data_IF_199845593281
#
_entry.id   IF_199845593281
#
_cell.length_a   1.000
_cell.length_b   1.000
_cell.length_c   1.000
_cell.angle_alpha   90.00
_cell.angle_beta   90.00
_cell.angle_gamma   90.00
#
_symmetry.space_group_name_H-M   'P 1'
#
loop_
_entity.id
_entity.type
_entity.pdbx_description
1 polymer ?
#
# COMPACT_ATOMS: atom_id res chain seq x y z
N UNK A 1 26.86 12.68 -2.29
CA UNK A 1 26.44 11.52 -3.22
C UNK A 1 27.77 11.57 -3.94
N UNK A 2 28.59 10.43 -3.70
CA UNK A 2 29.71 10.00 -4.40
C UNK A 2 29.47 9.54 -5.95
N UNK A 3 30.47 9.98 -6.79
CA UNK A 3 29.72 9.66 -8.15
C UNK A 3 31.15 8.46 -8.45
N UNK A 4 31.34 7.68 -9.36
CA UNK A 4 32.41 6.71 -9.96
C UNK A 4 32.71 7.66 -10.92
N UNK A 5 34.34 7.29 -10.96
CA UNK A 5 34.76 8.36 -11.98
C UNK A 5 34.40 7.52 -13.94
N UNK A 6 34.08 6.41 -13.61
CA UNK A 6 33.51 5.28 -14.90
C UNK A 6 32.63 5.54 -14.92
N UNK A 7 31.28 6.17 -14.21
CA UNK A 7 29.89 6.04 -14.00
C UNK A 7 30.10 7.81 -15.06
N UNK A 8 28.79 8.16 -15.45
CA UNK A 8 28.27 9.59 -15.77
C UNK A 8 27.56 10.14 -14.79
N UNK A 9 27.75 11.53 -14.40
CA UNK A 9 27.62 12.01 -13.70
C UNK A 9 26.37 12.71 -14.49
N UNK A 10 25.10 12.70 -13.66
CA UNK A 10 23.72 13.32 -14.00
C UNK A 10 23.64 14.17 -12.88
N UNK A 11 23.16 15.58 -13.45
CA UNK A 11 22.92 16.38 -13.13
C UNK A 11 21.57 17.09 -12.99
N UNK A 12 20.55 17.42 -11.90
CA UNK A 12 19.80 17.74 -11.63
C UNK A 12 19.42 18.81 -11.00
N UNK A 13 18.01 20.14 -11.89
CA UNK A 13 18.22 21.31 -11.03
C UNK A 13 16.56 22.23 -12.26
N UNK A 14 16.28 23.21 -11.08
CA UNK A 14 15.45 23.99 -11.64
C UNK A 14 15.55 24.93 -11.71
N UNK A 15 14.85 25.42 -12.65
CA UNK A 15 14.96 27.27 -13.44
C UNK A 15 13.53 27.85 -13.52
N UNK A 16 13.55 29.35 -13.64
CA UNK A 16 12.38 29.98 -14.22
C UNK A 16 12.72 30.72 -15.19
N UNK A 17 13.77 30.06 -15.78
CA UNK A 17 14.55 30.98 -17.52
C UNK A 17 13.56 30.25 -18.30
N UNK A 18 13.43 30.88 -19.21
CA UNK A 18 12.82 30.43 -20.91
C UNK A 18 13.32 29.45 -21.57
N UNK A 19 12.70 28.24 -21.78
CA UNK A 19 13.67 27.51 -22.86
C UNK A 19 13.96 27.76 -24.01
N UNK A 20 14.79 27.27 -24.58
CA UNK A 20 15.37 27.29 -25.82
C UNK A 20 16.12 28.90 -26.01
N UNK A 21 15.80 29.46 -25.40
CA UNK A 21 16.68 31.11 -25.22
C UNK A 21 17.70 30.85 -24.58
N UNK A 22 17.83 30.75 -23.47
CA UNK A 22 18.71 30.74 -22.48
C UNK A 22 19.40 29.29 -22.57
N UNK A 23 20.44 28.91 -21.62
CA UNK A 23 21.50 27.86 -21.57
C UNK A 23 21.45 27.67 -19.77
N UNK A 24 21.70 26.50 -19.54
CA UNK A 24 22.70 26.39 -17.95
C UNK A 24 23.86 25.59 -18.32
N UNK A 25 24.98 26.36 -18.26
CA UNK A 25 26.70 25.61 -17.72
C UNK A 25 26.90 25.08 -16.68
N UNK A 26 26.79 23.42 -16.90
CA UNK A 26 27.57 22.97 -15.23
C UNK A 26 28.74 22.73 -15.47
N UNK A 27 29.60 23.04 -14.50
CA UNK A 27 31.24 22.39 -14.40
C UNK A 27 31.46 22.00 -13.33
N UNK A 28 32.64 21.16 -13.48
CA UNK A 28 33.06 20.54 -12.56
C UNK A 28 34.40 21.34 -11.99
N UNK A 29 34.84 21.72 -10.91
CA UNK A 29 35.68 22.62 -10.84
C UNK A 29 36.93 22.43 -9.23
N UNK A 30 38.01 22.20 -9.59
CA UNK A 30 39.17 22.32 -8.91
C UNK A 30 38.76 22.88 -7.55
N UNK A 31 39.31 22.46 -6.45
CA UNK A 31 39.66 23.36 -5.31
C UNK A 31 40.37 24.95 -5.14
N UNK A 32 41.13 25.07 -6.53
CA UNK A 32 41.63 26.51 -6.83
C UNK A 32 40.58 27.13 -7.82
N UNK A 33 39.09 26.19 -8.13
CA UNK A 33 38.89 27.03 -9.57
C UNK A 33 38.94 26.57 -10.71
N UNK A 34 39.58 25.53 -10.78
CA UNK A 34 40.03 25.34 -12.52
C UNK A 34 38.87 24.43 -12.77
N UNK A 35 38.54 24.69 -13.94
CA UNK A 35 37.37 23.85 -14.84
C UNK A 35 38.00 22.58 -15.14
N UNK A 36 37.68 20.83 -15.00
CA UNK A 36 38.66 19.82 -15.67
C UNK A 36 37.07 18.97 -16.09
N UNK A 37 35.99 19.57 -16.30
CA UNK A 37 34.80 19.03 -16.83
C UNK A 37 33.50 20.28 -17.26
N UNK A 38 32.80 19.94 -18.09
CA UNK A 38 31.76 21.19 -18.40
C UNK A 38 30.58 20.47 -19.47
N UNK A 39 29.72 20.56 -19.12
CA UNK A 39 29.02 20.90 -19.91
C UNK A 39 27.53 21.98 -20.12
N UNK A 40 26.47 22.02 -21.11
CA UNK A 40 25.88 23.25 -20.84
C UNK A 40 24.56 22.36 -22.02
N UNK A 41 23.34 22.30 -20.92
CA UNK A 41 21.86 22.43 -21.68
C UNK A 41 20.83 23.63 -22.05
N UNK A 42 20.32 23.43 -22.61
CA UNK A 42 19.49 24.26 -23.56
C UNK A 42 17.64 23.57 -23.08
N UNK A 43 17.79 21.92 -22.73
CA UNK A 43 16.62 21.71 -23.04
C UNK A 43 16.25 21.17 -21.39
N UNK A 44 14.85 22.33 -21.46
CA UNK A 44 14.14 22.15 -20.29
C UNK A 44 12.61 22.53 -20.84
N UNK A 45 11.53 22.34 -20.08
CA UNK A 45 10.04 22.15 -20.20
C UNK A 45 9.78 23.79 -19.35
N UNK A 46 8.59 24.54 -19.80
CA UNK A 46 8.12 25.05 -18.32
C UNK A 46 7.98 25.14 -17.57
N UNK A 47 7.87 23.94 -16.84
CA UNK A 47 8.21 23.23 -15.38
C UNK A 47 9.32 23.66 -14.73
N UNK A 48 10.28 23.69 -15.53
CA UNK A 48 11.92 24.26 -15.44
C UNK A 48 12.55 23.60 -14.91
N UNK A 49 12.70 22.15 -15.12
CA UNK A 49 13.35 21.33 -14.49
C UNK A 49 14.05 20.21 -15.51
N UNK A 50 15.50 20.60 -15.44
CA UNK A 50 16.60 20.21 -16.50
C UNK A 50 17.52 19.26 -16.21
N UNK A 51 18.20 17.63 -16.76
CA UNK A 51 18.44 16.80 -16.09
C UNK A 51 19.47 17.10 -17.72
N UNK A 52 20.98 17.40 -17.39
CA UNK A 52 22.35 17.25 -18.14
C UNK A 52 23.31 16.33 -17.77
N UNK A 53 24.05 15.35 -18.26
CA UNK A 53 25.07 14.43 -17.73
C UNK A 53 26.17 15.43 -18.26
N UNK A 54 27.17 14.80 -17.32
CA UNK A 54 28.79 15.28 -17.16
C UNK A 54 29.47 14.23 -17.50
N UNK A 55 30.17 13.96 -19.02
CA UNK A 55 31.04 13.09 -18.84
C UNK A 55 32.63 13.31 -17.65
N UNK A 56 33.22 12.10 -17.42
CA UNK A 56 34.16 12.47 -16.04
C UNK A 56 35.47 11.60 -17.44
N UNK A 57 35.42 12.16 -18.04
CA UNK A 57 37.27 12.04 -18.94
C UNK A 57 38.30 12.54 -18.45
N UNK A 58 39.44 11.70 -17.60
CA UNK A 58 40.45 12.39 -17.23
C UNK A 58 39.98 12.80 -15.78
N UNK A 59 39.14 13.18 -15.73
CA UNK A 59 38.62 13.39 -13.81
C UNK A 59 39.55 12.69 -13.10
N UNK A 60 40.33 13.01 -12.22
CA UNK A 60 40.84 11.63 -11.31
C UNK A 60 39.81 12.00 -9.89
N UNK A 61 40.33 10.63 -9.02
CA UNK A 61 39.22 10.78 -7.82
C UNK A 61 39.52 11.94 -6.73
N UNK A 62 38.55 12.65 -6.22
CA UNK A 62 39.03 13.90 -4.88
C UNK A 62 37.41 14.18 -4.77
N UNK A 63 37.86 15.33 -4.12
CA UNK A 63 36.36 16.78 -3.76
C UNK A 63 36.67 17.58 -4.80
N UNK A 64 35.32 18.12 -5.45
CA UNK A 64 35.51 18.88 -6.40
C UNK A 64 34.25 19.81 -6.16
N UNK A 65 33.91 21.13 -6.75
CA UNK A 65 32.85 22.14 -6.66
C UNK A 65 32.47 21.53 -7.86
N UNK A 66 30.84 21.22 -7.88
CA UNK A 66 29.82 21.39 -8.63
C UNK A 66 29.33 22.63 -8.98
N UNK A 67 29.12 23.21 -10.04
CA UNK A 67 29.29 24.94 -10.32
C UNK A 67 27.80 24.90 -11.60
N UNK A 68 26.39 25.20 -11.42
CA UNK A 68 25.69 25.30 -12.20
C UNK A 68 25.35 26.93 -12.18
N UNK A 69 25.83 27.71 -13.65
CA UNK A 69 25.75 28.88 -13.88
C UNK A 69 25.22 29.08 -14.90
N UNK A 70 23.88 30.22 -14.81
CA UNK A 70 22.83 30.60 -15.80
C UNK A 70 22.97 32.15 -16.34
N UNK A 71 24.27 31.95 -16.51
CA UNK A 71 24.64 34.39 -16.75
C UNK A 71 24.43 34.86 -15.67
N UNK A 72 23.24 35.26 -14.97
CA UNK A 72 22.41 35.66 -14.17
C UNK A 72 23.22 35.28 -13.06
N UNK A 73 22.89 34.05 -12.61
CA UNK A 73 23.28 33.25 -10.68
C UNK A 73 23.85 32.13 -11.41
N UNK A 74 24.68 31.83 -10.16
CA UNK A 74 25.41 30.65 -10.29
C UNK A 74 24.81 29.65 -8.94
N UNK A 75 24.87 28.61 -9.02
CA UNK A 75 24.26 27.76 -7.68
C UNK A 75 25.41 26.81 -7.77
N UNK A 76 26.45 26.10 -6.31
CA UNK A 76 27.89 25.27 -6.27
C UNK A 76 27.32 24.22 -5.35
N UNK A 77 27.94 23.02 -5.44
CA UNK A 77 27.57 22.38 -4.11
C UNK A 77 29.11 21.28 -4.31
N UNK A 78 29.10 20.42 -3.81
CA UNK A 78 30.66 19.72 -3.08
C UNK A 78 29.88 18.53 -3.89
N UNK A 79 31.06 17.94 -4.76
CA UNK A 79 31.02 16.41 -4.92
C UNK A 79 32.21 15.49 -5.00
N UNK A 80 31.78 13.99 -4.39
CA UNK A 80 33.07 13.43 -4.33
C UNK A 80 33.38 12.52 -5.36
N UNK A 81 34.08 12.49 -6.54
CA UNK A 81 34.36 11.31 -7.20
C UNK A 81 35.60 10.58 -6.83
N UNK A 82 34.82 9.09 -6.76
CA UNK A 82 35.65 8.05 -6.05
C UNK A 82 35.67 7.10 -7.49
N UNK A 83 36.42 5.76 -7.20
CA UNK A 83 36.66 5.08 -8.33
C UNK A 83 35.89 3.91 -8.19
N UNK A 84 35.06 3.81 -7.76
CA UNK A 84 33.72 2.98 -7.40
C UNK A 84 32.43 3.35 -6.32
N UNK A 85 31.36 3.33 -6.64
CA UNK A 85 30.97 3.59 -5.99
C UNK A 85 30.13 2.33 -5.04
N UNK A 86 30.37 1.70 -3.45
CA UNK A 86 29.78 0.69 -3.52
C UNK A 86 28.33 0.35 -3.49
N UNK A 87 27.95 -0.28 -3.86
CA UNK A 87 26.31 -0.15 -3.47
C UNK A 87 26.07 -1.54 -2.42
N UNK A 88 25.63 -1.03 -1.12
CA UNK A 88 25.28 -1.95 -0.14
C UNK A 88 24.56 -3.51 -1.14
N UNK A 89 24.98 -4.27 -0.75
CA UNK A 89 24.35 -5.84 -1.27
C UNK A 89 22.81 -6.39 -0.15
N UNK A 90 22.35 -6.32 -0.89
CA UNK A 90 20.75 -6.38 -0.14
C UNK A 90 20.99 -7.83 0.55
N UNK A 91 20.63 -7.66 2.19
CA UNK A 91 21.10 -8.88 2.95
C UNK A 91 19.68 -10.06 2.66
N UNK A 92 19.93 -11.27 2.67
CA UNK A 92 18.99 -11.98 2.54
C UNK A 92 17.71 -12.26 3.63
N UNK A 93 16.73 -12.03 3.14
CA UNK A 93 15.84 -11.59 4.13
C UNK A 93 15.17 -12.91 4.80
N UNK A 94 15.15 -13.72 5.78
CA UNK A 94 15.02 -14.99 6.44
C UNK A 94 13.73 -15.39 5.44
N UNK A 95 14.27 -16.70 5.43
CA UNK A 95 12.75 -17.44 4.25
C UNK A 95 11.94 -18.22 5.70
N UNK A 96 10.62 -17.59 5.81
CA UNK A 96 10.02 -18.45 6.78
C UNK A 96 9.57 -20.09 6.77
N UNK A 97 10.08 -20.32 7.47
CA UNK A 97 10.03 -21.97 7.35
C UNK A 97 8.68 -22.32 7.84
N UNK A 98 7.60 -23.42 6.62
CA UNK A 98 6.88 -23.50 6.91
C UNK A 98 6.42 -24.32 8.25
N UNK A 99 5.39 -23.78 8.28
CA UNK A 99 4.46 -23.94 10.05
C UNK A 99 3.73 -25.75 9.41
N UNK A 100 3.92 -26.37 10.63
CA UNK A 100 3.92 -27.78 10.51
C UNK A 100 2.36 -27.63 10.35
N UNK A 101 1.68 -28.04 9.57
CA UNK A 101 0.11 -28.17 9.42
C UNK A 101 -0.44 -29.70 10.46
N UNK A 102 -1.26 -29.30 11.63
CA UNK A 102 -1.75 -29.89 12.44
C UNK A 102 -2.18 -31.49 11.60
N UNK A 103 -1.46 -32.42 11.82
CA UNK A 103 -2.48 -33.89 11.71
C UNK A 103 -3.89 -33.83 12.23
N UNK A 104 -4.85 -34.15 11.53
CA UNK A 104 -5.93 -34.70 11.82
C UNK A 104 -6.23 -36.15 12.75
N UNK A 105 -6.86 -35.67 14.38
CA UNK A 105 -6.98 -36.83 14.90
C UNK A 105 -7.93 -37.26 14.63
N UNK A 106 -8.45 -38.86 14.77
CA UNK A 106 -9.15 -39.45 14.11
C UNK A 106 -10.31 -39.57 15.11
N UNK A 107 -11.56 -39.45 14.80
CA UNK A 107 -12.29 -39.46 15.02
C UNK A 107 -12.86 -41.23 16.21
N UNK A 108 -13.48 -40.65 17.44
CA UNK A 108 -13.36 -42.14 18.16
C UNK A 108 -14.88 -42.85 17.23
N UNK A 109 -14.57 -44.26 17.42
CA UNK A 109 -15.87 -45.29 16.40
C UNK A 109 -17.14 -45.18 17.63
N UNK A 110 -18.37 -44.97 17.57
CA UNK A 110 -19.14 -45.46 18.25
C UNK A 110 -19.53 -46.86 18.41
N UNK A 111 -19.39 -46.70 19.83
CA UNK A 111 -20.29 -48.03 20.63
C UNK A 111 -21.66 -48.35 20.46
N UNK A 112 -21.77 -49.80 20.29
CA UNK A 112 -23.26 -49.79 20.06
C UNK A 112 -23.64 -50.09 21.11
N UNK A 113 -25.52 -49.35 20.67
CA UNK A 113 -26.35 -49.27 21.14
C UNK A 113 -27.07 -50.15 21.54
N UNK A 114 -26.90 -50.49 23.14
CA UNK A 114 -27.98 -51.67 23.51
C UNK A 114 -29.54 -51.71 22.61
N UNK A 115 -29.76 -52.54 22.68
CA UNK A 115 -31.69 -53.06 22.01
C UNK A 115 -32.95 -52.56 23.50
N UNK A 116 -33.33 -51.90 22.86
CA UNK A 116 -34.55 -52.03 23.56
C UNK A 116 -35.42 -53.05 24.28
N UNK A 117 -35.60 -52.91 25.68
CA UNK A 117 -36.10 -54.12 26.10
C UNK A 117 -37.82 -53.30 25.78
N UNK A 118 -38.93 -54.26 25.80
CA UNK A 118 -40.02 -53.93 25.45
C UNK A 118 -40.47 -53.94 26.58
N UNK A 119 -41.19 -52.51 26.53
CA UNK A 119 -42.02 -51.86 27.51
C UNK A 119 -43.38 -52.29 27.64
N UNK A 120 -44.37 -53.09 29.14
CA UNK A 120 -45.55 -53.34 28.73
C UNK A 120 -46.21 -52.34 28.41
N UNK A 121 -47.49 -52.49 27.59
CA UNK A 121 -48.54 -51.76 27.18
C UNK A 121 -49.53 -51.47 28.31
N UNK A 122 -49.74 -50.15 28.34
CA UNK A 122 -50.28 -49.83 29.36
C UNK A 122 -52.01 -48.93 28.70
N UNK A 123 -52.80 -49.72 28.91
CA UNK A 123 -54.27 -49.86 28.82
C UNK A 123 -54.63 -48.05 29.00
N UNK A 124 -55.89 -48.00 27.76
CA UNK A 124 -56.85 -46.58 28.00
C UNK A 124 -57.70 -46.27 28.84
N UNK A 125 -57.51 -45.27 29.37
CA UNK A 125 -58.68 -45.08 30.15
C UNK A 125 -59.25 -43.59 29.50
N UNK A 126 -60.54 -43.14 29.77
CA UNK A 126 -61.09 -42.41 28.88
C UNK A 126 -60.95 -40.93 29.66
N UNK A 127 -61.18 -39.62 28.33
CA UNK A 127 -61.81 -38.48 28.55
C UNK A 127 -63.17 -38.51 28.86
N UNK A 128 -64.32 -37.39 29.70
CA UNK A 128 -63.89 -36.14 29.53
C UNK A 128 -64.02 -35.80 31.43
N UNK A 129 -64.17 -34.22 31.72
CA UNK A 129 -65.40 -33.22 31.72
C UNK A 129 -65.00 -31.99 32.49
N UNK A 130 -65.45 -30.91 31.83
CA UNK A 130 -65.81 -29.39 32.27
C UNK A 130 -65.01 -28.79 33.36
N UNK A 131 -64.25 -28.01 33.10
CA UNK A 131 -64.22 -26.83 34.01
C UNK A 131 -63.76 -25.24 33.53
N UNK A 132 -64.63 -24.87 32.75
CA UNK A 132 -64.75 -23.82 32.27
C UNK A 132 -66.27 -23.16 32.91
N UNK A 133 -66.48 -22.59 33.74
CA UNK A 133 -66.54 -21.05 33.49
C UNK A 133 -68.00 -20.17 33.05
N UNK A 134 -68.83 -19.66 33.33
CA UNK A 134 -69.67 -19.13 33.10
C UNK A 134 -69.53 -18.47 31.59
N UNK A 135 -69.65 -19.03 30.40
CA UNK A 135 -69.45 -18.36 29.31
C UNK A 135 -68.35 -18.99 28.50
N UNK A 136 -68.41 -19.66 27.25
CA UNK A 136 -67.66 -20.09 26.39
C UNK A 136 -66.78 -19.74 25.83
N UNK A 137 -65.63 -20.52 25.81
CA UNK A 137 -65.24 -21.16 24.76
C UNK A 137 -64.51 -21.76 23.89
N UNK A 138 -63.80 -22.88 23.66
CA UNK A 138 -62.37 -23.19 22.99
C UNK A 138 -62.66 -22.65 21.92
N UNK A 139 -61.65 -22.67 21.44
CA UNK A 139 -60.92 -22.92 19.94
C UNK A 139 -61.55 -21.27 18.84
N UNK A 140 -60.40 -21.21 18.11
CA UNK A 140 -60.63 -21.47 16.24
C UNK A 140 -59.70 -20.27 15.60
N UNK A 141 -59.36 -21.04 15.03
CA UNK A 141 -58.77 -19.79 13.93
C UNK A 141 -57.57 -19.02 13.59
N UNK A 142 -56.28 -19.39 13.26
CA UNK A 142 -55.39 -18.66 12.25
C UNK A 142 -56.54 -17.69 11.16
N UNK A 143 -56.09 -16.30 11.15
CA UNK A 143 -56.63 -15.46 10.23
C UNK A 143 -55.58 -14.47 9.89
N UNK A 144 -55.28 -15.10 8.73
CA UNK A 144 -54.23 -13.80 8.06
C UNK A 144 -55.35 -12.70 7.30
N UNK A 145 -55.01 -11.38 6.80
CA UNK A 145 -55.68 -10.69 6.55
C UNK A 145 -55.26 -8.88 6.66
N UNK A 146 -54.53 -8.81 5.59
CA UNK A 146 -54.65 -7.11 4.97
C UNK A 146 -54.55 -5.89 5.17
N UNK A 147 -53.27 -5.02 4.54
CA UNK A 147 -53.22 -4.32 4.18
C UNK A 147 -53.88 -2.49 4.37
N UNK A 148 -52.78 -1.46 4.52
CA UNK A 148 -52.87 -0.22 3.81
C UNK A 148 -54.03 0.52 4.38
N UNK A 149 -53.23 2.09 5.84
CA UNK A 149 -53.85 3.08 5.64
C UNK A 149 -52.68 4.08 5.39
N UNK A 150 -52.91 4.65 4.71
CA UNK A 150 -52.37 5.93 3.74
C UNK A 150 -53.48 6.57 4.51
N UNK A 151 -52.86 7.28 5.26
CA UNK A 151 -53.38 9.04 5.63
C UNK A 151 -52.65 9.82 6.82
N UNK A 152 -52.05 10.97 5.54
CA UNK A 152 -52.25 12.39 5.91
C UNK A 152 -51.63 12.62 7.37
N UNK A 153 -50.10 13.32 7.43
CA UNK A 153 -49.90 14.74 7.37
C UNK A 153 -50.83 15.13 8.48
N UNK A 154 -49.88 15.65 9.46
CA UNK A 154 -49.39 17.10 9.80
C UNK A 154 -48.66 16.62 11.44
N UNK A 155 -47.63 17.64 11.34
CA UNK A 155 -47.24 19.24 10.91
C UNK A 155 -46.47 19.17 12.17
N UNK A 156 -45.06 19.76 11.77
CA UNK A 156 -44.32 20.93 12.07
C UNK A 156 -44.23 21.08 14.17
N UNK A 157 -43.39 21.50 14.62
CA UNK A 157 -42.68 22.20 14.98
C UNK A 157 -41.06 22.54 14.70
#
# INVERSE_FOLDING_TARGET
NPVGVDDEMVVEGVTNLRPDDNSITVELLTQDGDSVALTTTEDWGYDGQYEVSIELEDVQTGTYTLEADDSYNSDTVEVEIVQSVETATPEPTPTEEPTATPTATAEPTPEPTPEPTEEPTATATPTPTEGGGPGFGALVAVIALIAAALLAVRRDD
#
